data_IF_747162599150
#
_entry.id   IF_747162599150
#
_cell.length_a   1.000
_cell.length_b   1.000
_cell.length_c   1.000
_cell.angle_alpha   90.00
_cell.angle_beta   90.00
_cell.angle_gamma   90.00
#
_symmetry.space_group_name_H-M   'P 1'
#
loop_
_entity.id
_entity.type
_entity.pdbx_description
1 polymer ?
#
# COMPACT_ATOMS: atom_id res chain seq x y z
N UNK A 1 10.47 -2.91 6.46
CA UNK A 1 9.49 -3.93 5.67
C UNK A 1 9.02 -3.63 4.00
N UNK A 2 8.55 -2.55 4.01
CA UNK A 2 8.45 -2.66 2.27
C UNK A 2 9.81 -2.42 1.11
N UNK A 3 10.85 -2.27 2.00
CA UNK A 3 11.84 -2.40 1.42
C UNK A 3 12.32 -3.99 0.19
N UNK A 4 12.26 -4.91 1.61
CA UNK A 4 11.90 -6.32 0.65
C UNK A 4 11.25 -6.35 -0.83
N UNK A 5 9.55 -5.61 -0.41
CA UNK A 5 8.91 -5.42 -0.59
C UNK A 5 9.07 -4.92 -2.92
N UNK A 6 9.45 -3.90 -2.28
CA UNK A 6 10.31 -2.95 -3.62
C UNK A 6 11.47 -4.06 -4.59
N UNK A 7 12.19 -5.29 -3.99
CA UNK A 7 12.61 -5.30 -4.88
C UNK A 7 11.96 -6.56 -5.63
N UNK A 8 11.18 -6.85 -5.05
CA UNK A 8 10.08 -8.12 -5.82
C UNK A 8 9.37 -7.65 -6.72
N UNK A 9 8.24 -6.01 -6.45
CA UNK A 9 7.77 -4.88 -6.81
C UNK A 9 8.48 -4.78 -8.54
N UNK A 10 9.71 -4.25 -8.44
CA UNK A 10 10.51 -4.23 -9.46
C UNK A 10 10.84 -5.10 -10.32
N UNK A 11 11.24 -6.41 -10.02
CA UNK A 11 11.49 -7.43 -10.85
C UNK A 11 10.16 -7.87 -11.59
N UNK A 12 8.90 -7.61 -11.22
CA UNK A 12 7.43 -8.05 -12.04
C UNK A 12 7.49 -6.64 -12.66
N UNK A 13 8.75 -5.65 -12.82
CA UNK A 13 7.71 -4.11 -12.94
C UNK A 13 6.61 -3.98 -13.00
N UNK A 14 6.33 -3.68 -11.58
CA UNK A 14 5.39 -3.35 -10.76
C UNK A 14 5.59 -2.07 -10.31
N UNK A 15 4.89 -0.74 -10.21
CA UNK A 15 5.33 0.43 -9.26
C UNK A 15 4.68 -0.25 -7.67
N UNK A 16 5.43 0.11 -6.56
CA UNK A 16 5.02 0.00 -5.00
C UNK A 16 5.24 1.32 -4.65
N UNK A 17 3.89 1.84 -4.12
CA UNK A 17 3.64 2.66 -3.33
C UNK A 17 3.05 2.86 -1.82
N UNK A 18 3.48 3.68 -1.08
CA UNK A 18 3.00 3.59 0.01
C UNK A 18 2.82 4.91 0.49
N UNK A 19 1.65 5.70 1.08
CA UNK A 19 1.54 6.75 1.92
C UNK A 19 1.17 6.23 3.37
N UNK A 20 1.49 7.01 3.99
CA UNK A 20 1.42 7.57 5.34
C UNK A 20 0.62 9.00 5.72
N UNK A 21 -0.69 9.26 5.97
CA UNK A 21 -1.52 10.07 6.11
C UNK A 21 -1.12 11.03 7.61
N UNK A 22 -0.95 12.32 7.43
CA UNK A 22 -0.30 12.94 8.39
C UNK A 22 -1.06 12.88 9.78
N UNK A 23 -2.48 12.42 9.93
CA UNK A 23 -2.93 12.16 11.29
C UNK A 23 -2.64 10.67 11.56
N UNK A 24 -1.91 9.73 10.84
CA UNK A 24 -1.64 8.69 11.95
C UNK A 24 -0.23 9.09 13.05
N UNK A 25 -0.66 8.83 14.42
CA UNK A 25 -0.02 8.65 15.23
C UNK A 25 1.90 8.44 14.82
N UNK A 26 2.33 8.91 15.77
CA UNK A 26 4.14 8.28 15.20
C UNK A 26 4.34 6.97 16.30
N UNK A 27 3.26 6.64 17.10
CA UNK A 27 3.66 5.63 17.90
C UNK A 27 1.75 4.94 18.25
N UNK A 28 2.30 3.34 17.52
CA UNK A 28 0.76 2.96 17.88
C UNK A 28 1.27 1.91 18.43
N UNK A 29 -0.11 1.87 19.81
CA UNK A 29 0.57 1.05 20.58
C UNK A 29 -0.43 -0.63 19.76
N UNK A 30 -0.01 -1.38 20.16
CA UNK A 30 -0.27 -2.98 19.44
C UNK A 30 0.60 -3.99 19.48
N UNK A 31 -0.09 -5.05 19.11
CA UNK A 31 0.89 -6.26 18.91
C UNK A 31 1.88 -6.17 17.38
N UNK A 32 3.34 -5.99 17.38
CA UNK A 32 4.07 -5.50 16.47
C UNK A 32 4.49 -6.69 15.38
N UNK A 33 4.15 -8.09 16.12
CA UNK A 33 4.17 -9.22 15.04
C UNK A 33 2.95 -9.44 14.06
N UNK A 34 2.39 -9.37 14.90
CA UNK A 34 0.76 -9.57 14.24
C UNK A 34 0.96 -8.27 13.28
N UNK A 35 0.91 -7.03 13.23
CA UNK A 35 0.64 -6.51 12.54
C UNK A 35 1.51 -6.41 11.55
N UNK A 36 2.82 -6.70 11.74
CA UNK A 36 3.73 -6.89 10.53
C UNK A 36 3.18 -8.40 9.64
N UNK A 37 3.14 -9.35 10.75
CA UNK A 37 2.54 -10.32 9.30
C UNK A 37 1.46 -10.33 8.63
N UNK A 38 0.25 -9.38 9.25
CA UNK A 38 -0.51 -8.87 8.31
C UNK A 38 -0.25 -8.35 6.89
N UNK A 39 0.52 -6.99 7.21
CA UNK A 39 1.34 -6.02 5.97
C UNK A 39 2.09 -7.22 4.83
N UNK A 40 3.18 -8.02 5.73
CA UNK A 40 3.58 -9.04 4.66
C UNK A 40 2.30 -9.42 3.73
N UNK A 41 1.48 -10.15 4.26
CA UNK A 41 0.49 -11.34 3.64
C UNK A 41 -0.10 -10.67 2.56
N UNK A 42 -0.63 -9.25 3.30
CA UNK A 42 -1.65 -8.39 2.26
C UNK A 42 -0.48 -7.39 0.84
N UNK A 43 0.76 -6.72 1.13
CA UNK A 43 1.44 -6.71 0.10
C UNK A 43 1.85 -7.81 -0.43
N UNK A 44 2.28 -9.21 0.00
CA UNK A 44 2.94 -10.13 -1.07
C UNK A 44 1.78 -10.21 -1.80
N UNK A 45 0.96 -10.89 -1.39
CA UNK A 45 -0.23 -11.10 -2.05
C UNK A 45 -0.72 -9.99 -3.13
N UNK A 46 -0.75 -8.35 -3.09
CA UNK A 46 -1.17 -7.50 -3.77
C UNK A 46 0.33 -7.22 -4.75
N UNK A 47 1.79 -8.02 -4.93
CA UNK A 47 2.39 -7.96 -5.71
C UNK A 47 2.22 -9.37 -6.43
N UNK A 48 1.97 -10.52 -5.92
CA UNK A 48 1.77 -11.31 -6.25
C UNK A 48 0.84 -11.85 -7.53
N UNK A 49 -0.44 -11.11 -7.00
CA UNK A 49 -1.60 -11.05 -8.03
C UNK A 49 -1.75 -9.93 -9.17
N UNK A 50 -1.19 -8.75 -9.05
CA UNK A 50 -1.18 -7.57 -10.05
C UNK A 50 -0.11 -8.46 -10.97
N UNK A 51 -0.67 -8.25 -12.01
CA UNK A 51 0.08 -8.59 -13.56
C UNK A 51 0.97 -7.44 -13.69
N UNK A 52 0.68 -6.52 -14.09
CA UNK A 52 0.60 -5.04 -14.68
C UNK A 52 0.16 -3.81 -13.93
N UNK A 53 1.12 -2.76 -13.46
CA UNK A 53 0.78 -1.35 -13.20
C UNK A 53 1.27 -1.19 -12.15
N UNK A 54 0.46 -1.09 -10.68
CA UNK A 54 1.04 -0.37 -9.40
C UNK A 54 0.48 -0.93 -8.23
N UNK A 55 1.07 -1.31 -7.08
CA UNK A 55 0.36 -1.62 -5.76
C UNK A 55 0.76 -0.41 -4.78
N UNK A 56 -0.45 0.29 -4.20
CA UNK A 56 -0.43 1.48 -3.28
C UNK A 56 -0.69 0.78 -1.63
N UNK A 57 -0.31 1.34 -0.80
CA UNK A 57 -0.23 1.05 0.46
C UNK A 57 -0.88 2.30 1.31
N UNK A 58 -1.80 2.38 1.29
CA UNK A 58 -2.29 3.46 2.35
C UNK A 58 -2.34 3.29 4.16
N UNK A 59 -2.20 4.23 4.93
CA UNK A 59 -2.06 3.87 6.33
C UNK A 59 -2.89 5.25 7.24
N UNK A 60 -3.86 5.26 7.04
CA UNK A 60 -5.23 6.19 7.49
C UNK A 60 -5.67 5.93 9.09
N UNK A 61 -6.59 6.70 10.08
CA UNK A 61 -7.24 6.31 11.05
C UNK A 61 -8.31 6.23 10.26
N UNK A 62 -9.27 4.76 10.65
CA UNK A 62 -9.76 4.18 10.49
C UNK A 62 -11.20 5.80 10.28
N UNK A 63 -11.70 6.62 11.03
CA UNK A 63 -12.33 7.60 10.89
C UNK A 63 -12.51 8.22 9.84
N UNK A 64 -11.29 8.51 8.85
CA UNK A 64 -11.40 8.91 7.58
C UNK A 64 -12.16 8.14 6.65
N UNK A 65 -13.46 8.20 6.82
CA UNK A 65 -13.62 7.38 5.46
C UNK A 65 -13.64 7.66 3.93
N UNK A 66 -13.18 8.39 3.63
CA UNK A 66 -12.73 8.96 2.30
C UNK A 66 -11.82 7.91 1.39
N UNK A 67 -10.98 6.74 2.17
CA UNK A 67 -9.97 6.39 1.40
C UNK A 67 -10.43 5.11 0.36
N UNK A 68 -11.33 5.61 -0.37
CA UNK A 68 -11.85 4.42 -1.63
C UNK A 68 -11.62 5.66 -2.76
N UNK A 69 -10.58 5.99 -3.10
CA UNK A 69 -10.29 7.19 -4.70
C UNK A 69 -10.75 5.95 -5.76
N UNK A 70 -11.99 5.80 -5.98
CA UNK A 70 -12.18 5.64 -7.37
C UNK A 70 -11.28 6.14 -8.49
N UNK A 71 -10.38 5.84 -9.06
CA UNK A 71 -9.66 6.11 -10.65
C UNK A 71 -10.30 7.26 -10.83
N UNK A 72 -9.61 8.10 -11.10
CA UNK A 72 -10.10 9.39 -12.03
C UNK A 72 -10.16 9.06 -13.31
N UNK A 73 -11.24 9.12 -14.44
CA UNK A 73 -11.08 8.09 -15.49
C UNK A 73 -10.46 9.30 -16.38
N UNK A 74 -10.38 10.63 -16.10
CA UNK A 74 -10.05 11.20 -17.54
C UNK A 74 -8.02 12.06 -17.59
N UNK A 75 -7.19 10.96 -16.75
CA UNK A 75 -6.05 10.64 -17.63
C UNK A 75 -5.61 10.02 -18.74
N UNK A 76 -6.71 10.44 -19.93
CA UNK A 76 -6.58 10.11 -21.34
C UNK A 76 -6.68 10.92 -22.44
N UNK A 77 -6.73 12.72 -22.29
CA UNK A 77 -6.82 13.80 -23.33
C UNK A 77 -6.34 14.71 -23.04
N UNK A 78 -4.17 14.47 -23.46
CA UNK A 78 -3.65 15.75 -24.27
C UNK A 78 -2.65 15.49 -24.61
#
# INVERSE_FOLDING_TARGET
ILSGFVVTANQKGLQLNHTVVSDVPEVVVSDPGRIRQILINLIGNAIKFTEAGKVEVTVALANDRHFIKEEDPELHRS
#
